data_IF_455522278210
#
_entry.id   IF_455522278210
#
_cell.length_a   1.000
_cell.length_b   1.000
_cell.length_c   1.000
_cell.angle_alpha   90.00
_cell.angle_beta   90.00
_cell.angle_gamma   90.00
#
_symmetry.space_group_name_H-M   'P 1'
#
loop_
_entity.id
_entity.type
_entity.pdbx_description
1 polymer ?
#
# COMPACT_ATOMS: atom_id res chain seq x y z
N UNK A 1 46.57 -31.36 53.63
CA UNK A 1 46.24 -32.72 53.27
C UNK A 1 45.12 -32.19 52.99
N UNK A 2 44.53 -32.65 51.93
CA UNK A 2 44.41 -33.85 50.31
C UNK A 2 43.60 -33.45 49.26
N UNK A 3 44.56 -33.71 48.22
CA UNK A 3 44.46 -33.75 46.36
C UNK A 3 42.71 -34.53 46.31
N UNK A 4 42.35 -33.79 45.64
CA UNK A 4 42.36 -34.98 44.16
C UNK A 4 41.24 -34.14 43.73
N UNK A 5 41.27 -33.66 42.32
CA UNK A 5 41.04 -34.14 40.59
C UNK A 5 40.04 -33.80 40.21
N UNK A 6 40.15 -33.17 39.04
CA UNK A 6 40.10 -33.85 37.00
C UNK A 6 38.11 -33.33 36.92
N UNK A 7 38.28 -32.72 36.08
CA UNK A 7 38.02 -32.54 34.46
C UNK A 7 36.94 -33.35 33.88
N UNK A 8 35.68 -32.81 33.60
CA UNK A 8 34.87 -33.08 32.29
C UNK A 8 34.40 -32.45 31.74
N UNK A 9 35.22 -31.84 30.49
CA UNK A 9 34.52 -30.82 29.59
C UNK A 9 33.33 -31.61 28.85
N UNK A 10 32.12 -30.41 29.05
CA UNK A 10 30.83 -31.48 28.40
C UNK A 10 30.48 -30.66 27.11
N UNK A 11 31.24 -31.53 26.02
CA UNK A 11 31.24 -30.80 24.42
C UNK A 11 29.70 -31.52 24.04
N UNK A 12 28.51 -31.56 23.42
CA UNK A 12 27.57 -31.84 22.95
C UNK A 12 26.47 -31.13 22.62
N UNK A 13 26.57 -30.30 21.71
CA UNK A 13 25.23 -29.74 21.37
C UNK A 13 24.79 -30.38 20.24
N UNK A 14 23.88 -31.12 19.96
CA UNK A 14 23.55 -31.77 18.41
C UNK A 14 21.78 -31.67 18.88
N UNK A 15 21.46 -30.64 18.13
CA UNK A 15 19.76 -30.46 17.85
C UNK A 15 19.48 -30.84 16.35
N UNK A 16 19.08 -31.55 16.74
CA UNK A 16 18.50 -32.25 15.42
C UNK A 16 17.16 -30.90 14.66
N UNK A 17 17.40 -30.77 13.33
CA UNK A 17 16.91 -30.34 12.50
C UNK A 17 16.33 -31.02 11.51
N UNK A 18 14.71 -31.45 11.51
CA UNK A 18 14.10 -32.03 10.62
C UNK A 18 14.09 -31.21 9.72
N UNK A 19 14.65 -31.88 8.38
CA UNK A 19 14.25 -31.05 6.84
C UNK A 19 12.73 -31.56 6.46
N UNK A 20 12.17 -30.06 6.58
CA UNK A 20 11.69 -29.79 5.83
C UNK A 20 11.56 -29.73 4.21
N UNK A 21 10.92 -30.76 3.47
CA UNK A 21 11.37 -30.40 2.03
C UNK A 21 10.28 -28.96 1.46
N UNK A 22 11.22 -28.54 1.03
CA UNK A 22 10.74 -27.09 0.19
C UNK A 22 10.60 -27.45 -1.46
N UNK A 23 9.79 -27.93 -2.09
CA UNK A 23 9.48 -28.23 -3.65
C UNK A 23 9.99 -26.60 -4.19
N UNK A 24 10.54 -26.79 -5.28
CA UNK A 24 11.62 -26.11 -5.77
C UNK A 24 10.27 -24.98 -6.95
N UNK A 25 10.30 -24.22 -6.81
CA UNK A 25 9.00 -23.35 -7.70
C UNK A 25 10.45 -22.24 -8.39
N UNK A 26 10.36 -22.99 -9.66
CA UNK A 26 11.14 -22.59 -10.84
C UNK A 26 11.32 -21.14 -11.03
N UNK A 27 12.37 -20.43 -11.06
CA UNK A 27 12.86 -19.52 -11.56
C UNK A 27 13.22 -19.43 -13.06
N UNK A 28 12.13 -18.46 -14.09
CA UNK A 28 12.53 -17.83 -15.53
C UNK A 28 13.11 -17.20 -15.47
N UNK A 29 14.32 -18.13 -16.34
CA UNK A 29 15.43 -17.39 -17.13
C UNK A 29 15.69 -15.60 -17.43
N UNK A 30 17.22 -15.10 -16.88
CA UNK A 30 17.86 -14.16 -17.22
C UNK A 30 17.71 -14.10 -18.55
N UNK A 31 17.54 -13.18 -19.20
CA UNK A 31 18.15 -12.02 -20.71
C UNK A 31 17.82 -10.75 -20.17
N UNK A 32 19.45 -9.95 -19.79
CA UNK A 32 20.38 -9.28 -20.83
C UNK A 32 20.16 -7.86 -20.85
N UNK A 33 21.38 -7.35 -20.58
CA UNK A 33 21.30 -5.59 -20.40
C UNK A 33 21.18 -4.83 -22.04
N UNK A 34 20.63 -4.10 -22.57
CA UNK A 34 20.84 -3.39 -23.46
C UNK A 34 20.96 -1.78 -23.34
N UNK A 35 21.95 -1.70 -23.17
CA UNK A 35 21.93 0.24 -23.05
C UNK A 35 21.96 0.47 -24.57
N UNK A 36 20.62 1.84 -24.93
CA UNK A 36 20.61 2.33 -25.56
C UNK A 36 20.30 3.68 -25.93
N UNK A 37 21.49 4.61 -25.67
CA UNK A 37 21.20 5.75 -25.95
C UNK A 37 20.45 6.21 -27.35
N UNK A 38 19.38 7.20 -26.95
CA UNK A 38 19.24 8.41 -27.99
C UNK A 38 18.76 9.65 -28.27
N UNK A 39 19.39 10.68 -27.60
CA UNK A 39 19.04 12.02 -27.74
C UNK A 39 18.24 12.46 -29.15
N UNK A 40 16.79 12.91 -28.46
CA UNK A 40 16.47 14.02 -30.03
C UNK A 40 16.25 15.63 -29.04
N UNK A 41 16.44 16.55 -29.46
CA UNK A 41 16.62 17.74 -29.41
C UNK A 41 15.08 18.68 -30.21
N UNK A 42 14.76 19.13 -29.95
CA UNK A 42 13.32 20.53 -29.67
C UNK A 42 12.83 20.06 -30.64
N UNK A 43 11.43 20.73 -30.06
CA UNK A 43 10.70 22.34 -30.83
C UNK A 43 9.06 22.50 -30.29
N UNK A 44 9.37 23.55 -30.03
CA UNK A 44 8.30 24.49 -29.50
C UNK A 44 6.96 24.44 -30.43
N UNK A 45 5.55 24.49 -29.68
CA UNK A 45 4.68 25.08 -30.31
C UNK A 45 3.67 25.30 -29.04
N UNK A 46 3.76 26.85 -28.79
CA UNK A 46 2.70 27.34 -27.61
C UNK A 46 1.85 27.49 -28.46
N UNK A 47 0.15 27.20 -28.50
CA UNK A 47 -0.74 27.71 -28.95
C UNK A 47 -1.74 28.55 -27.32
N UNK A 48 -1.66 29.96 -27.68
CA UNK A 48 -2.09 30.67 -26.88
C UNK A 48 -3.49 30.43 -27.24
N UNK A 49 -4.50 30.43 -25.62
CA UNK A 49 -5.72 30.79 -26.34
C UNK A 49 -6.48 31.29 -24.90
N UNK A 50 -6.11 32.92 -25.56
CA UNK A 50 -7.05 33.82 -24.90
C UNK A 50 -8.37 33.52 -24.48
N UNK A 51 -9.05 33.96 -23.88
CA UNK A 51 -10.83 34.41 -23.42
C UNK A 51 -10.79 34.47 -22.02
N UNK A 52 -10.42 35.99 -21.42
CA UNK A 52 -11.71 36.70 -21.13
C UNK A 52 -12.72 36.38 -20.73
N UNK A 53 -12.80 36.44 -18.86
CA UNK A 53 -13.23 37.67 -17.88
C UNK A 53 -14.73 37.34 -17.56
N UNK A 54 -14.96 37.46 -16.30
CA UNK A 54 -16.21 37.89 -15.40
C UNK A 54 -17.87 37.94 -15.43
N UNK A 55 -18.06 37.15 -13.90
CA UNK A 55 -19.00 37.78 -12.99
C UNK A 55 -20.63 37.92 -13.86
N UNK A 56 -21.54 37.19 -13.29
CA UNK A 56 -22.90 38.08 -12.65
C UNK A 56 -23.52 37.05 -11.99
N UNK A 57 -23.15 37.38 -10.64
CA UNK A 57 -24.15 36.90 -9.65
C UNK A 57 -25.80 37.07 -10.05
N UNK A 58 -26.75 36.46 -9.94
CA UNK A 58 -28.16 37.00 -9.64
C UNK A 58 -28.73 36.52 -8.20
N UNK A 59 -28.39 37.16 -7.08
CA UNK A 59 -29.29 37.03 -5.59
C UNK A 59 -30.46 36.60 -5.63
N UNK A 60 -31.26 35.86 -4.95
CA UNK A 60 -32.29 35.85 -4.14
C UNK A 60 -33.82 34.70 -4.58
N UNK A 61 -34.05 33.94 -4.22
CA UNK A 61 -34.98 33.96 -3.34
C UNK A 61 -35.08 32.62 -2.10
N UNK A 62 -35.27 33.23 -0.81
CA UNK A 62 -35.69 32.44 -0.09
C UNK A 62 -37.18 31.62 0.10
N UNK A 63 -37.36 31.03 0.14
CA UNK A 63 -38.01 29.70 0.12
C UNK A 63 -38.37 29.42 1.75
N UNK A 64 -38.39 29.77 2.61
CA UNK A 64 -38.51 29.09 4.07
C UNK A 64 -39.78 28.44 4.05
N UNK A 65 -39.45 27.50 4.31
CA UNK A 65 -40.46 25.77 4.29
C UNK A 65 -40.23 26.15 5.61
N UNK A 66 -40.82 26.01 6.60
CA UNK A 66 -40.95 25.62 7.86
C UNK A 66 -41.71 23.89 8.13
N UNK A 67 -40.55 23.21 7.88
CA UNK A 67 -40.06 21.85 7.95
C UNK A 67 -40.37 21.37 9.13
N UNK A 68 -40.68 20.39 9.95
CA UNK A 68 -41.01 20.13 11.24
C UNK A 68 -38.83 19.25 11.21
N UNK A 69 -38.66 19.38 12.58
CA UNK A 69 -37.19 18.34 12.79
C UNK A 69 -37.74 16.93 12.51
N UNK A 70 -37.05 16.59 11.72
CA UNK A 70 -37.00 15.33 11.29
C UNK A 70 -35.42 15.05 11.62
N UNK A 71 -35.38 14.26 12.63
CA UNK A 71 -34.26 13.80 13.48
C UNK A 71 -33.17 12.85 12.07
N UNK A 72 -32.66 13.93 11.50
CA UNK A 72 -31.47 13.23 10.64
C UNK A 72 -30.80 12.75 11.36
N UNK A 73 -30.53 11.63 11.55
CA UNK A 73 -28.97 10.45 12.09
C UNK A 73 -28.45 10.47 11.07
N UNK A 74 -27.85 11.80 10.72
CA UNK A 74 -26.29 12.33 9.77
C UNK A 74 -25.40 10.50 10.32
N UNK A 75 -25.22 9.58 9.38
CA UNK A 75 -24.26 8.80 9.51
C UNK A 75 -23.25 9.48 8.82
N UNK A 76 -22.02 9.75 9.83
CA UNK A 76 -21.31 10.63 8.70
C UNK A 76 -20.39 9.62 8.02
N UNK A 77 -19.73 10.46 6.83
CA UNK A 77 -19.31 9.94 5.88
C UNK A 77 -17.60 9.31 6.30
N UNK A 78 -17.40 8.55 6.25
CA UNK A 78 -16.14 7.20 6.63
C UNK A 78 -14.72 8.56 5.77
N UNK A 79 -13.94 8.88 6.33
CA UNK A 79 -13.23 9.72 6.24
C UNK A 79 -12.10 9.39 4.83
N UNK A 80 -11.93 10.34 4.01
CA UNK A 80 -11.48 9.46 2.89
C UNK A 80 -9.98 10.34 2.99
N UNK A 81 -9.14 9.30 2.72
CA UNK A 81 -7.37 9.83 2.71
C UNK A 81 -6.96 10.01 1.20
N UNK A 82 -6.41 10.92 0.50
CA UNK A 82 -6.29 11.45 -0.77
C UNK A 82 -4.56 11.91 -0.58
N UNK A 83 -3.72 11.67 -2.35
CA UNK A 83 -2.84 12.32 -2.14
C UNK A 83 -1.82 11.35 -1.83
N UNK A 84 -1.92 9.85 -1.89
CA UNK A 84 -1.17 8.32 -1.47
C UNK A 84 -0.71 7.89 -3.00
N UNK A 85 0.32 7.55 -3.21
CA UNK A 85 0.39 6.64 -4.06
C UNK A 85 0.16 5.29 -3.85
N UNK A 86 0.35 3.94 -4.44
CA UNK A 86 -0.02 2.42 -4.51
C UNK A 86 1.52 2.43 -5.34
N UNK A 87 2.02 1.13 -4.21
CA UNK A 87 3.16 0.65 -4.84
C UNK A 87 2.46 -1.03 -4.90
N UNK A 88 3.67 -1.81 -5.13
CA UNK A 88 3.23 -3.13 -4.22
C UNK A 88 4.60 -4.00 -4.15
N UNK A 89 4.97 -4.76 -3.40
CA UNK A 89 5.86 -5.87 -2.54
C UNK A 89 5.54 -7.25 -3.13
N UNK A 90 6.25 -7.94 -2.56
CA UNK A 90 6.53 -9.73 -2.61
C UNK A 90 6.48 -9.63 -1.23
N UNK A 91 5.97 -10.26 -0.75
CA UNK A 91 6.08 -10.73 1.43
C UNK A 91 6.96 -12.12 1.43
N UNK A 92 7.61 -12.70 0.04
CA UNK A 92 8.64 -13.63 0.53
C UNK A 92 8.66 -14.57 1.91
N UNK A 93 7.30 -14.49 2.39
CA UNK A 93 7.09 -15.46 3.60
C UNK A 93 7.73 -14.99 4.94
N UNK A 94 8.31 -13.92 4.62
CA UNK A 94 8.64 -12.90 5.83
C UNK A 94 7.61 -12.66 6.97
N UNK A 95 7.81 -12.77 8.35
CA UNK A 95 6.29 -12.49 9.17
C UNK A 95 6.16 -10.48 8.75
N UNK A 96 5.35 -10.49 8.59
CA UNK A 96 4.62 -9.02 8.60
C UNK A 96 4.96 -8.11 10.26
N UNK A 97 4.82 -7.19 10.54
CA UNK A 97 4.58 -6.38 11.81
C UNK A 97 3.82 -6.68 12.48
N UNK A 98 2.15 -7.03 11.66
CA UNK A 98 1.27 -7.78 12.56
C UNK A 98 0.56 -8.50 13.22
N UNK A 99 2.10 -9.27 12.57
CA UNK A 99 2.08 -11.34 12.77
C UNK A 99 1.55 -11.74 11.94
N UNK A 100 2.42 -13.35 12.14
CA UNK A 100 2.10 -14.22 10.69
C UNK A 100 2.63 -13.94 9.58
N UNK A 101 2.77 -14.69 8.58
CA UNK A 101 3.28 -14.48 7.18
C UNK A 101 1.88 -14.54 5.90
N UNK A 102 2.19 -13.62 5.15
CA UNK A 102 1.10 -13.33 4.17
C UNK A 102 1.56 -13.82 2.56
N UNK A 103 0.75 -13.95 1.62
CA UNK A 103 1.09 -14.55 0.79
C UNK A 103 0.92 -13.21 -0.47
N UNK A 104 1.78 -13.62 -2.00
CA UNK A 104 1.55 -12.32 -3.04
C UNK A 104 0.14 -12.49 -3.57
N UNK A 105 -0.72 -13.70 -2.75
CA UNK A 105 -1.79 -13.64 -3.71
C UNK A 105 -2.84 -12.84 -2.49
N UNK A 106 -2.79 -12.66 -1.46
CA UNK A 106 -3.63 -12.05 -0.81
C UNK A 106 -3.86 -10.73 -0.56
N UNK A 107 -5.19 -10.50 -0.27
CA UNK A 107 -5.68 -9.04 -0.26
C UNK A 107 -4.88 -8.15 1.10
N UNK A 108 -3.62 -8.09 1.04
CA UNK A 108 -2.99 -7.31 2.00
C UNK A 108 -1.96 -5.64 1.61
N UNK A 109 -2.10 -5.11 2.89
CA UNK A 109 -1.71 -3.57 2.56
C UNK A 109 -0.53 -3.52 3.34
N UNK A 110 0.68 -3.17 3.21
CA UNK A 110 1.17 -1.96 4.41
C UNK A 110 1.19 -0.39 4.13
N UNK A 111 0.35 -0.03 5.21
CA UNK A 111 0.45 1.62 5.32
C UNK A 111 1.62 2.09 5.68
N UNK A 112 1.54 3.58 5.29
CA UNK A 112 3.01 3.99 5.24
C UNK A 112 3.35 4.24 7.21
N UNK A 113 4.59 4.60 7.29
CA UNK A 113 5.14 4.34 8.55
C UNK A 113 4.62 5.70 9.54
N UNK A 114 4.57 6.91 9.03
CA UNK A 114 3.90 7.92 10.08
C UNK A 114 2.58 7.48 10.30
N UNK A 115 1.60 6.92 9.07
CA UNK A 115 0.28 6.42 9.96
C UNK A 115 0.01 5.17 10.68
N UNK A 116 1.07 4.28 10.02
CA UNK A 116 0.91 3.18 10.57
C UNK A 116 0.91 3.04 12.23
N UNK A 117 0.00 2.55 12.95
CA UNK A 117 0.46 1.98 14.55
C UNK A 117 -0.02 0.29 14.68
N UNK A 118 0.21 -0.28 15.67
CA UNK A 118 -0.01 -1.54 16.17
C UNK A 118 -2.10 -1.76 16.10
N UNK A 119 -2.43 -0.93 16.27
CA UNK A 119 -3.76 -0.86 16.86
C UNK A 119 -4.89 -1.26 15.65
N UNK A 120 -4.29 -0.39 14.00
CA UNK A 120 -4.42 -0.84 12.87
C UNK A 120 -4.27 -2.04 12.29
N UNK A 121 -3.73 -2.89 12.59
CA UNK A 121 -3.25 -4.74 12.29
C UNK A 121 -4.75 -5.30 12.36
N UNK A 122 -5.16 -5.96 10.94
CA UNK A 122 -5.85 -6.52 11.41
C UNK A 122 -7.23 -5.47 10.08
N UNK A 123 -7.32 -3.61 10.44
CA UNK A 123 -8.68 -3.31 9.69
C UNK A 123 -8.19 -3.76 9.03
N UNK A 124 -9.30 -3.34 8.20
CA UNK A 124 -9.90 -2.82 6.49
C UNK A 124 -9.54 -1.68 5.89
N UNK A 125 -9.23 -1.85 4.91
CA UNK A 125 -9.47 -0.38 3.94
C UNK A 125 -9.83 -0.54 2.38
N UNK A 126 -10.77 0.82 2.10
CA UNK A 126 -10.90 0.58 0.95
C UNK A 126 -10.03 0.89 0.03
N UNK A 127 -9.51 1.04 -1.05
CA UNK A 127 -8.37 1.74 -1.72
C UNK A 127 -9.33 2.15 -3.22
N UNK A 128 -8.91 3.22 -3.68
CA UNK A 128 -9.33 3.52 -4.84
C UNK A 128 -8.31 4.25 -6.03
N UNK A 129 -8.21 3.35 -7.07
CA UNK A 129 -7.11 4.47 -8.02
C UNK A 129 -7.88 5.08 -8.53
N UNK A 130 -7.15 6.60 -8.65
CA UNK A 130 -7.61 7.68 -8.90
C UNK A 130 -7.44 7.71 -9.95
N UNK A 131 -7.04 7.23 -10.82
CA UNK A 131 -7.13 7.25 -12.78
C UNK A 131 -8.06 6.48 -13.76
N UNK A 132 -8.58 5.58 -12.94
CA UNK A 132 -9.60 4.42 -13.34
C UNK A 132 -10.86 4.23 -12.35
N UNK A 133 -10.67 4.69 -11.20
CA UNK A 133 -12.19 4.16 -10.43
C UNK A 133 -12.26 2.88 -10.04
N UNK A 134 -11.14 1.90 -9.95
CA UNK A 134 -11.50 0.70 -9.95
C UNK A 134 -11.13 0.48 -8.27
N UNK A 135 -11.70 0.03 -7.47
CA UNK A 135 -11.37 -0.31 -6.02
C UNK A 135 -11.12 -1.97 -5.32
N UNK A 136 -10.64 -1.97 -4.22
CA UNK A 136 -10.15 -3.06 -4.09
C UNK A 136 -9.73 -3.14 -2.29
N UNK A 137 -10.34 -4.16 -1.36
CA UNK A 137 -10.60 -4.01 -0.24
C UNK A 137 -9.40 -4.57 0.01
N UNK A 138 -8.78 -4.20 1.26
CA UNK A 138 -7.42 -4.96 1.90
C UNK A 138 -7.40 -4.34 3.22
N UNK A 139 -6.61 -5.80 3.87
CA UNK A 139 -6.51 -5.91 5.27
C UNK A 139 -4.96 -5.04 5.23
N UNK A 140 -4.49 -4.06 6.72
CA UNK A 140 -3.42 -3.50 7.39
C UNK A 140 -2.87 -4.83 7.78
N UNK A 141 -1.51 -5.54 7.41
CA UNK A 141 -0.65 -6.11 7.91
C UNK A 141 0.80 -5.53 8.50
N UNK A 142 1.59 -4.50 7.67
CA UNK A 142 2.57 -3.93 8.39
C UNK A 142 2.66 -2.50 8.09
N UNK A 143 4.20 -1.97 8.26
CA UNK A 143 4.16 -0.81 8.07
C UNK A 143 5.58 -0.69 6.83
N UNK A 144 5.11 0.47 6.13
CA UNK A 144 6.08 0.47 5.01
C UNK A 144 7.17 1.65 4.90
N UNK A 145 8.04 1.54 5.47
CA UNK A 145 9.22 2.95 6.10
C UNK A 145 9.67 3.51 5.05
N UNK A 146 9.66 2.71 3.60
CA UNK A 146 9.86 3.19 2.26
C UNK A 146 8.77 4.30 1.53
N UNK A 147 7.80 4.14 2.02
CA UNK A 147 6.52 4.86 1.35
C UNK A 147 6.87 6.75 1.49
N UNK A 148 6.32 7.16 0.10
CA UNK A 148 6.70 8.34 0.13
C UNK A 148 6.04 9.05 0.85
N UNK A 149 4.57 9.03 1.16
CA UNK A 149 3.88 10.44 2.41
C UNK A 149 3.54 9.16 3.21
N UNK A 150 2.80 10.02 3.91
CA UNK A 150 1.21 9.74 5.40
C UNK A 150 0.56 8.51 4.51
N UNK A 151 -0.01 9.24 3.44
CA UNK A 151 -1.28 8.47 2.66
C UNK A 151 -0.55 7.30 1.34
N UNK A 152 0.06 6.96 1.33
CA UNK A 152 1.06 6.17 0.62
C UNK A 152 1.02 4.52 1.52
N UNK A 153 0.31 3.72 0.55
CA UNK A 153 0.44 2.21 0.51
C UNK A 153 0.92 1.65 -0.38
N UNK A 154 1.78 0.36 0.28
CA UNK A 154 2.25 -0.68 -0.66
C UNK A 154 1.84 -2.11 -0.21
N UNK A 155 1.17 -2.30 -1.49
CA UNK A 155 -0.05 -3.34 -1.28
C UNK A 155 1.49 -4.98 -1.86
N UNK A 156 0.28 -5.66 -1.38
CA UNK A 156 0.59 -7.58 -2.02
C UNK A 156 0.34 -7.38 -3.61
N UNK A 157 0.93 -8.32 -4.24
CA UNK A 157 0.99 -8.21 -5.66
C UNK A 157 -0.83 -8.73 -6.57
N UNK A 158 -1.34 -9.44 -5.45
CA UNK A 158 -2.63 -9.31 -6.03
C UNK A 158 -3.26 -8.21 -5.93
N UNK A 159 -3.47 -7.45 -4.60
CA UNK A 159 -3.86 -6.26 -4.41
C UNK A 159 -3.81 -5.24 -5.24
N UNK A 160 -2.63 -4.85 -5.97
CA UNK A 160 -2.67 -3.99 -6.72
C UNK A 160 -3.00 -4.22 -8.28
N UNK A 161 -3.01 -5.29 -8.66
CA UNK A 161 -3.11 -5.97 -9.88
C UNK A 161 -4.65 -6.07 -9.79
N UNK A 162 -5.91 -5.60 -8.88
CA UNK A 162 -6.84 -5.68 -8.84
C UNK A 162 -7.72 -3.98 -9.37
N UNK A 163 -6.29 -3.05 -8.88
CA UNK A 163 -6.95 -2.17 -9.16
C UNK A 163 -5.93 -1.15 -10.47
N UNK A 164 -5.23 -1.51 -10.54
CA UNK A 164 -4.17 -1.09 -11.81
C UNK A 164 -3.43 -2.07 -12.47
N UNK A 165 -2.65 -1.89 -13.33
CA UNK A 165 -1.22 -2.72 -14.19
C UNK A 165 0.05 -2.69 -13.30
N UNK A 166 0.92 -3.42 -13.12
CA UNK A 166 2.15 -3.70 -12.72
C UNK A 166 3.31 -2.50 -13.56
N UNK A 167 3.04 -2.72 -15.22
CA UNK A 167 3.14 -1.87 -16.19
C UNK A 167 3.23 -0.18 -15.79
N UNK A 168 2.30 0.12 -14.75
CA UNK A 168 2.23 1.47 -14.24
C UNK A 168 3.46 2.62 -13.42
N UNK A 169 4.01 0.76 -12.56
CA UNK A 169 4.57 0.93 -11.77
C UNK A 169 3.91 1.31 -10.42
N UNK A 170 2.89 2.54 -10.23
CA UNK A 170 2.45 3.40 -9.26
C UNK A 170 1.75 3.93 -9.66
N UNK A 171 0.46 4.30 -8.78
CA UNK A 171 -0.81 5.53 -9.26
C UNK A 171 -1.13 5.61 -7.49
N UNK A 172 -1.52 7.05 -7.91
CA UNK A 172 -2.64 7.61 -7.07
C UNK A 172 -3.72 6.96 -6.74
N UNK A 173 -4.07 7.24 -5.07
CA UNK A 173 -4.98 6.56 -5.01
C UNK A 173 -5.42 7.36 -3.78
N UNK A 174 -7.04 7.03 -3.82
CA UNK A 174 -7.74 7.49 -2.50
C UNK A 174 -8.23 6.24 -1.19
N UNK A 175 -8.11 6.42 -0.31
CA UNK A 175 -8.72 5.21 0.41
C UNK A 175 -9.28 5.42 1.36
N UNK A 176 -10.32 4.90 2.24
CA UNK A 176 -10.99 5.20 3.54
C UNK A 176 -10.88 3.83 4.48
N UNK A 177 -10.93 3.79 6.18
CA UNK A 177 -11.35 2.77 6.45
C UNK A 177 -12.79 2.26 6.18
N UNK A 178 -13.11 1.25 6.38
CA UNK A 178 -14.55 0.33 5.95
C UNK A 178 -14.53 -0.89 7.65
#
# INVERSE_FOLDING_TARGET
>A
MIFSTLSTVFLGLAASISSVAAGPCKPGSTQSLDEQSSTVTATSRALDITTTALSSDPTTTSHESTSLPAVTTTVAAPEVFAGGMATWYHQYGNPSQCGGTHRDDELVVALDYRRFDMSLCGKKIRVTNGSNGRTVDVTVVESCPSCLNGNSLDMSVEAFNRIGSFSDGSYFVTWSFI
#
